data_IF_860386245538
#
_entry.id   IF_860386245538
#
_cell.length_a   1.000
_cell.length_b   1.000
_cell.length_c   1.000
_cell.angle_alpha   90.00
_cell.angle_beta   90.00
_cell.angle_gamma   90.00
#
_symmetry.space_group_name_H-M   'P 1'
#
loop_
_entity.id
_entity.type
_entity.pdbx_description
1 polymer ?
#
# COMPACT_ATOMS: atom_id res chain seq x y z
N UNK A 1 -19.18 1.82 8.80
CA UNK A 1 -18.42 2.39 7.37
C UNK A 1 -17.65 1.50 7.15
N UNK A 2 -17.35 0.90 5.61
CA UNK A 2 -15.97 0.37 5.13
C UNK A 2 -14.68 1.38 4.99
N UNK A 3 -13.95 0.44 4.94
CA UNK A 3 -12.42 1.70 5.18
C UNK A 3 -11.82 0.94 4.27
N UNK A 4 -10.53 1.63 3.54
CA UNK A 4 -10.03 0.92 2.57
C UNK A 4 -8.61 1.50 2.32
N UNK A 5 -7.53 0.96 2.83
CA UNK A 5 -6.26 1.52 2.97
C UNK A 5 -5.45 1.06 2.06
N UNK A 6 -4.17 1.70 1.14
CA UNK A 6 -3.61 0.79 0.48
C UNK A 6 -2.25 1.41 0.96
N UNK A 7 -1.16 0.94 1.14
CA UNK A 7 0.45 1.30 1.16
C UNK A 7 0.31 1.96 2.77
N UNK A 8 0.74 3.09 2.73
CA UNK A 8 0.44 3.92 4.31
C UNK A 8 -0.59 4.18 4.34
N UNK A 9 -1.60 4.29 3.19
CA UNK A 9 -2.92 4.64 3.61
C UNK A 9 -3.30 2.99 4.51
N UNK A 10 -3.12 2.13 4.25
CA UNK A 10 -3.04 0.75 5.21
C UNK A 10 -3.17 1.00 6.70
N UNK A 11 -1.42 1.68 7.08
CA UNK A 11 -1.14 2.41 8.05
C UNK A 11 -2.28 3.18 9.29
N UNK A 12 -2.73 4.04 8.02
CA UNK A 12 -3.73 4.73 8.69
C UNK A 12 -5.06 4.22 8.93
N UNK A 13 -5.20 3.01 8.36
CA UNK A 13 -6.69 2.26 8.06
C UNK A 13 -6.62 1.51 9.42
N UNK A 14 -5.26 0.86 9.54
CA UNK A 14 -4.87 0.32 10.79
C UNK A 14 -4.81 1.20 12.28
N UNK A 15 -4.76 1.92 12.30
CA UNK A 15 -4.78 2.92 13.55
C UNK A 15 -6.35 3.24 13.66
N UNK A 16 -6.74 3.36 12.82
CA UNK A 16 -8.48 3.70 12.93
C UNK A 16 -9.01 2.72 13.33
N UNK A 17 -9.08 1.65 12.48
CA UNK A 17 -9.84 0.51 13.17
C UNK A 17 -9.48 -0.47 14.51
N UNK A 18 -8.44 -0.10 15.04
CA UNK A 18 -7.66 -0.58 16.41
C UNK A 18 -8.54 0.43 17.30
N UNK A 19 -8.50 1.92 17.17
CA UNK A 19 -9.29 3.21 17.64
C UNK A 19 -10.54 3.25 17.90
N UNK A 20 -10.73 2.56 16.82
CA UNK A 20 -12.71 2.93 16.53
C UNK A 20 -13.66 1.48 15.82
N UNK A 21 -13.10 0.33 16.67
CA UNK A 21 -13.66 -0.61 16.24
C UNK A 21 -14.85 -0.43 15.91
N UNK A 22 -15.74 0.05 16.67
CA UNK A 22 -17.57 0.00 16.60
C UNK A 22 -17.82 0.86 15.06
N UNK A 23 -16.92 2.27 14.89
CA UNK A 23 -17.35 2.58 13.68
C UNK A 23 -16.42 1.60 12.06
N UNK A 24 -15.85 0.54 12.27
CA UNK A 24 -15.50 0.04 11.15
C UNK A 24 -16.37 -1.40 10.43
N UNK A 25 -17.36 -1.43 9.73
CA UNK A 25 -17.84 -2.51 9.74
C UNK A 25 -17.03 -3.51 8.45
N UNK A 26 -16.15 -3.12 7.50
CA UNK A 26 -15.46 -3.50 6.71
C UNK A 26 -13.66 -3.01 6.61
N UNK A 27 -12.79 -3.95 6.83
CA UNK A 27 -11.45 -3.05 6.45
C UNK A 27 -10.93 -3.54 5.09
N UNK A 28 -10.31 -2.94 4.40
CA UNK A 28 -9.24 -3.95 3.14
C UNK A 28 -8.09 -3.51 3.34
N UNK A 29 -6.96 -3.91 3.58
CA UNK A 29 -5.93 -3.56 3.29
C UNK A 29 -4.86 -4.19 2.44
N UNK A 30 -4.31 -3.23 1.29
CA UNK A 30 -3.44 -3.66 0.64
C UNK A 30 -2.32 -3.28 0.10
N UNK A 31 -1.68 -4.31 -0.15
CA UNK A 31 -0.01 -3.36 -0.23
C UNK A 31 0.46 -2.45 0.91
N UNK A 32 0.29 -3.34 2.47
CA UNK A 32 0.63 -2.50 3.44
C UNK A 32 0.98 -3.80 4.42
N UNK A 33 1.58 -2.68 5.93
CA UNK A 33 1.96 -3.85 6.70
C UNK A 33 1.58 -3.34 7.84
N UNK A 34 1.91 -4.19 9.49
CA UNK A 34 1.61 -3.85 10.59
C UNK A 34 2.53 -3.21 11.26
N UNK A 35 4.13 -2.95 10.65
CA UNK A 35 5.37 -1.81 11.05
C UNK A 35 5.76 -1.42 9.90
N UNK A 36 6.88 -0.42 9.92
CA UNK A 36 7.36 -0.17 9.32
C UNK A 36 9.01 -0.83 9.72
N UNK A 37 9.61 -1.66 8.70
CA UNK A 37 10.08 -2.79 8.52
C UNK A 37 11.54 -1.92 8.29
N UNK A 38 12.57 -2.40 8.86
CA UNK A 38 14.24 -2.16 8.56
C UNK A 38 13.94 -1.56 6.68
N UNK A 39 13.92 -2.69 6.27
CA UNK A 39 13.68 -2.21 4.70
C UNK A 39 12.66 -1.05 4.28
N UNK A 40 11.45 -1.18 4.63
CA UNK A 40 11.06 0.60 4.05
C UNK A 40 11.47 1.88 5.06
N UNK A 41 11.78 1.15 6.10
CA UNK A 41 12.96 2.55 7.47
C UNK A 41 14.26 3.08 5.76
N UNK A 42 14.83 1.94 5.47
CA UNK A 42 16.42 2.41 4.38
C UNK A 42 15.40 2.71 3.05
N UNK A 43 14.53 2.36 2.74
CA UNK A 43 13.79 2.93 1.28
C UNK A 43 13.09 4.55 1.64
N UNK A 44 12.73 4.48 2.98
CA UNK A 44 12.37 6.16 3.06
C UNK A 44 13.69 7.02 3.32
N UNK A 45 14.73 6.67 4.07
CA UNK A 45 15.93 7.43 3.89
C UNK A 45 16.44 7.83 2.96
N UNK A 46 16.34 7.11 1.77
CA UNK A 46 17.09 6.92 0.59
C UNK A 46 15.85 7.56 -0.64
N UNK A 47 14.28 7.65 -0.48
CA UNK A 47 13.56 9.03 -0.70
C UNK A 47 13.63 10.42 -0.04
N UNK A 48 14.01 10.06 0.95
CA UNK A 48 14.16 11.50 1.65
C UNK A 48 15.36 12.25 1.65
N UNK A 49 16.44 11.67 1.02
CA UNK A 49 17.58 12.48 0.78
C UNK A 49 17.60 12.82 -0.48
N UNK A 50 16.96 11.83 -1.51
CA UNK A 50 16.74 12.34 -2.91
C UNK A 50 16.19 13.58 -2.86
N UNK A 51 14.80 13.55 -1.86
CA UNK A 51 13.75 14.71 -2.14
C UNK A 51 14.63 16.18 -1.67
N UNK A 52 15.27 15.78 -0.60
CA UNK A 52 16.13 16.97 0.10
C UNK A 52 16.58 17.44 -1.10
N UNK A 53 17.55 17.03 -2.35
CA UNK A 53 18.19 17.46 -2.95
C UNK A 53 17.15 18.61 -4.00
N UNK A 54 15.86 18.48 -4.00
CA UNK A 54 15.06 19.55 -4.82
C UNK A 54 14.54 18.89 -6.55
N UNK A 55 15.25 16.96 -6.56
CA UNK A 55 15.11 17.17 -7.97
C UNK A 55 14.28 15.81 -8.22
N UNK A 56 13.17 16.63 -8.84
CA UNK A 56 12.16 15.43 -8.86
C UNK A 56 12.37 13.88 -10.12
N UNK A 57 13.19 14.61 -10.97
CA UNK A 57 13.99 13.40 -12.22
C UNK A 57 15.13 12.32 -10.98
N UNK A 58 15.43 13.35 -10.26
CA UNK A 58 16.21 11.72 -9.56
C UNK A 58 14.98 10.89 -8.34
N UNK A 59 13.71 11.63 -7.51
CA UNK A 59 12.93 11.19 -7.07
C UNK A 59 12.37 9.99 -7.77
N UNK A 60 11.60 10.42 -9.13
CA UNK A 60 10.92 9.75 -10.16
C UNK A 60 11.82 8.16 -10.25
N UNK A 61 13.02 8.51 -10.63
CA UNK A 61 14.00 6.83 -10.45
C UNK A 61 14.39 6.35 -9.42
N UNK A 62 14.26 6.88 -8.33
CA UNK A 62 14.99 5.98 -7.02
C UNK A 62 13.42 5.57 -6.51
N UNK A 63 11.79 5.94 -6.82
CA UNK A 63 10.68 5.88 -6.77
C UNK A 63 10.46 4.71 -7.14
N UNK A 64 9.84 5.34 -8.65
CA UNK A 64 9.19 4.29 -9.90
C UNK A 64 9.27 3.04 -9.39
N UNK A 65 10.79 2.41 -9.92
CA UNK A 65 10.94 1.26 -10.28
C UNK A 65 10.67 0.22 -8.69
N UNK A 66 10.45 0.85 -8.19
CA UNK A 66 10.44 -0.18 -6.87
C UNK A 66 8.68 -0.61 -6.68
N UNK A 67 7.55 0.41 -7.56
CA UNK A 67 6.37 0.57 -7.28
C UNK A 67 5.59 -0.55 -7.95
N UNK A 68 6.40 -0.61 -9.35
CA UNK A 68 5.83 -1.69 -10.26
C UNK A 68 6.53 -2.62 -10.29
N UNK A 69 5.80 -3.71 -11.15
CA UNK A 69 6.53 -5.22 -11.20
C UNK A 69 7.08 -4.70 -12.24
N UNK A 70 8.49 -5.59 -12.74
CA UNK A 70 9.47 -5.34 -13.86
C UNK A 70 8.58 -5.62 -14.98
N UNK A 71 7.78 -6.71 -15.29
CA UNK A 71 6.88 -7.06 -15.89
C UNK A 71 5.95 -6.03 -16.82
N UNK A 72 5.63 -5.11 -15.53
CA UNK A 72 4.56 -4.08 -15.97
C UNK A 72 5.50 -3.10 -16.71
N UNK A 73 6.28 -2.85 -16.11
CA UNK A 73 7.41 -1.72 -16.37
C UNK A 73 8.13 -1.79 -17.85
N UNK A 74 7.92 -3.26 -18.44
CA UNK A 74 9.09 -3.33 -19.73
C UNK A 74 7.50 -3.96 -20.34
N UNK A 75 6.15 -4.00 -20.39
CA UNK A 75 4.88 -4.46 -21.01
C UNK A 75 4.39 -2.71 -21.60
N UNK A 76 4.45 -2.07 -20.56
CA UNK A 76 3.70 -0.71 -20.48
C UNK A 76 4.44 0.59 -20.87
N UNK A 77 5.94 -0.20 -21.15
CA UNK A 77 6.70 1.21 -21.47
C UNK A 77 6.60 2.58 -21.75
N UNK A 78 5.72 2.66 -23.11
CA UNK A 78 5.14 3.68 -23.86
C UNK A 78 4.54 4.46 -22.69
N UNK A 79 3.16 3.65 -21.83
CA UNK A 79 2.61 3.99 -20.71
C UNK A 79 3.93 4.70 -19.22
N UNK A 80 4.89 4.21 -19.50
CA UNK A 80 4.91 4.36 -17.88
C UNK A 80 6.09 5.73 -18.62
N UNK A 81 6.90 6.16 -19.45
CA UNK A 81 6.97 7.61 -20.19
C UNK A 81 6.35 8.55 -20.46
N UNK A 82 5.12 8.13 -20.75
CA UNK A 82 3.94 9.45 -20.64
C UNK A 82 3.75 10.01 -18.53
N UNK A 83 3.87 8.81 -18.06
CA UNK A 83 3.46 9.23 -16.53
C UNK A 83 4.88 9.99 -16.56
N UNK A 84 6.35 9.37 -16.72
CA UNK A 84 7.67 10.00 -16.38
C UNK A 84 7.38 11.71 -16.59
N UNK A 85 6.76 12.46 -17.86
CA UNK A 85 6.59 13.54 -18.11
C UNK A 85 5.50 14.02 -17.17
N UNK A 86 4.76 13.74 -16.68
CA UNK A 86 3.74 14.34 -15.75
C UNK A 86 4.73 14.04 -14.30
N UNK A 87 5.00 12.90 -13.97
CA UNK A 87 5.86 12.78 -12.32
C UNK A 87 6.66 13.68 -11.99
N UNK A 88 7.76 13.81 -13.35
CA UNK A 88 9.05 14.32 -12.94
C UNK A 88 8.66 16.09 -12.48
N UNK A 89 7.66 16.52 -13.27
CA UNK A 89 7.41 18.38 -13.38
C UNK A 89 6.83 18.43 -11.55
N UNK A 90 5.91 17.54 -11.29
CA UNK A 90 4.86 17.12 -9.98
C UNK A 90 6.11 17.15 -8.88
N UNK A 91 6.89 16.11 -8.87
CA UNK A 91 8.06 15.89 -7.82
C UNK A 91 9.00 17.04 -7.81
N UNK A 92 9.09 18.12 -8.71
CA UNK A 92 9.88 19.12 -8.90
C UNK A 92 9.68 19.87 -7.81
N UNK A 93 8.36 20.13 -7.68
CA UNK A 93 7.76 21.02 -6.57
C UNK A 93 7.94 21.27 -5.27
N UNK A 94 8.55 22.28 -4.47
CA UNK A 94 8.93 22.28 -3.51
C UNK A 94 7.88 21.88 -2.21
N UNK A 95 6.73 22.09 -2.40
CA UNK A 95 5.78 21.79 -1.63
C UNK A 95 5.36 20.66 -1.76
N UNK A 96 5.61 19.65 -2.74
CA UNK A 96 5.31 18.54 -2.79
C UNK A 96 6.51 17.04 -2.20
N UNK A 97 7.93 18.06 -2.62
CA UNK A 97 8.83 17.15 -1.63
C UNK A 97 8.53 17.19 -0.02
N UNK A 98 7.91 18.68 0.40
CA UNK A 98 8.16 18.46 1.74
C UNK A 98 7.04 17.83 1.90
N UNK A 99 6.13 17.52 1.35
CA UNK A 99 5.25 16.93 1.79
C UNK A 99 5.67 15.05 1.99
N UNK A 100 6.05 14.55 1.04
CA UNK A 100 6.72 13.80 0.70
C UNK A 100 7.21 13.14 1.94
N UNK A 101 8.34 14.59 2.15
CA UNK A 101 9.17 14.03 3.81
C UNK A 101 8.90 13.66 4.98
N UNK A 102 7.67 14.69 4.71
CA UNK A 102 6.86 14.60 6.04
C UNK A 102 6.09 13.27 5.97
N UNK A 103 5.25 12.63 5.24
CA UNK A 103 4.17 11.55 5.28
C UNK A 103 5.87 10.03 5.40
N UNK A 104 6.81 10.23 5.06
CA UNK A 104 8.07 9.08 5.05
C UNK A 104 8.51 9.18 6.55
N UNK A 105 8.64 10.57 6.94
CA UNK A 105 8.55 10.60 8.40
C UNK A 105 7.82 9.82 9.58
N UNK A 106 6.32 10.64 9.17
CA UNK A 106 5.23 9.77 9.62
C UNK A 106 5.29 8.46 10.03
N UNK A 107 5.79 7.95 9.45
CA UNK A 107 6.14 6.12 9.18
C UNK A 107 6.92 5.46 9.41
N UNK A 108 8.10 6.48 9.74
CA UNK A 108 9.02 5.76 10.43
C UNK A 108 9.41 5.10 11.56
N UNK A 109 8.29 5.10 12.98
CA UNK A 109 8.46 5.01 14.03
C UNK A 109 6.82 3.83 13.87
N UNK A 110 6.21 3.83 13.05
CA UNK A 110 5.07 2.75 12.57
C UNK A 110 5.49 1.62 13.26
N UNK A 111 4.64 1.59 14.60
CA UNK A 111 4.63 -0.25 15.27
C UNK A 111 3.17 -0.66 15.76
N UNK A 112 1.99 -1.37 15.02
CA UNK A 112 1.15 -1.62 15.31
C UNK A 112 0.83 -3.28 15.32
N UNK A 113 2.38 -3.95 15.43
CA UNK A 113 2.53 -5.56 15.48
C UNK A 113 1.74 -6.12 16.19
N UNK A 114 1.60 -5.73 18.15
CA UNK A 114 1.24 -6.17 18.88
C UNK A 114 -0.64 -5.42 18.69
N UNK A 115 -0.71 -4.90 18.19
CA UNK A 115 -2.21 -4.39 18.25
C UNK A 115 -3.21 -4.49 16.81
N UNK A 116 -2.47 -5.36 15.73
CA UNK A 116 -3.58 -5.64 14.97
C UNK A 116 -4.03 -6.76 15.30
N UNK A 117 -4.11 -7.42 16.39
CA UNK A 117 -4.92 -8.38 16.83
C UNK A 117 -6.21 -8.07 17.44
N UNK A 118 -6.73 -6.27 17.91
CA UNK A 118 -7.57 -5.64 18.08
C UNK A 118 -8.43 -5.52 17.51
N UNK A 119 -8.40 -5.75 15.81
CA UNK A 119 -9.44 -5.73 14.23
C UNK A 119 -10.09 -6.64 15.06
N UNK A 120 -11.35 -6.39 14.80
CA UNK A 120 -12.58 -7.29 14.95
C UNK A 120 -13.54 -7.65 14.08
N UNK A 121 -13.84 -6.04 13.18
CA UNK A 121 -14.48 -6.60 12.03
C UNK A 121 -13.94 -7.28 10.56
N UNK A 122 -14.67 -8.06 9.74
CA UNK A 122 -13.96 -8.93 8.65
C UNK A 122 -13.31 -7.61 7.88
N UNK A 123 -12.12 -8.52 7.40
CA UNK A 123 -11.12 -7.75 7.05
C UNK A 123 -10.27 -8.65 6.23
N UNK A 124 -10.33 -7.99 4.17
CA UNK A 124 -9.70 -8.22 3.46
C UNK A 124 -8.43 -7.91 2.93
N UNK A 125 -7.21 -8.71 3.29
CA UNK A 125 -5.75 -8.54 2.94
C UNK A 125 -5.00 -9.06 1.58
N UNK A 126 -5.41 -7.70 0.57
CA UNK A 126 -4.61 -8.20 -0.59
C UNK A 126 -3.26 -7.87 -0.76
N UNK A 127 -2.39 -8.67 -1.24
CA UNK A 127 -0.83 -9.10 -1.57
C UNK A 127 -0.86 -8.91 -3.02
N UNK A 128 0.26 -8.42 -3.41
CA UNK A 128 1.00 -8.25 -4.76
C UNK A 128 2.51 -9.56 -4.75
N UNK A 129 2.84 -10.11 -5.51
CA UNK A 129 3.52 -11.70 -6.07
C UNK A 129 5.14 -10.68 -5.75
N UNK A 130 4.90 -9.90 -6.75
CA UNK A 130 6.03 -8.85 -7.03
C UNK A 130 6.64 -7.21 -6.65
N UNK A 131 5.49 -7.36 -5.29
CA UNK A 131 5.97 -6.17 -4.27
C UNK A 131 7.01 -6.23 -4.00
N UNK A 132 8.08 -5.44 -4.38
CA UNK A 132 9.07 -5.21 -3.74
C UNK A 132 9.80 -4.09 -2.65
N UNK A 133 8.16 -3.15 -2.72
CA UNK A 133 8.09 -2.18 -1.81
C UNK A 133 7.92 -2.71 -0.66
N UNK A 134 6.78 -3.71 -0.34
CA UNK A 134 6.06 -4.14 1.02
C UNK A 134 5.73 -5.17 0.55
N UNK A 135 6.66 -6.20 0.82
CA UNK A 135 7.10 -7.69 0.33
C UNK A 135 5.93 -8.27 0.81
N UNK A 136 5.62 -9.24 0.22
CA UNK A 136 4.15 -10.63 0.71
C UNK A 136 4.39 -11.09 1.69
N UNK A 137 5.37 -10.98 2.43
CA UNK A 137 5.93 -11.52 3.71
C UNK A 137 5.01 -10.85 4.84
N UNK A 138 5.39 -9.01 4.89
CA UNK A 138 4.58 -8.31 5.59
C UNK A 138 2.95 -8.38 5.66
N UNK A 139 2.38 -8.70 4.72
CA UNK A 139 0.79 -9.26 4.28
C UNK A 139 0.73 -10.12 5.44
N UNK A 140 1.65 -11.04 5.11
CA UNK A 140 1.06 -12.77 6.15
C UNK A 140 1.12 -12.33 7.35
N UNK A 141 1.98 -11.43 7.57
CA UNK A 141 1.94 -10.67 9.30
C UNK A 141 0.57 -10.54 9.47
N UNK A 142 0.03 -9.58 9.13
CA UNK A 142 -1.12 -9.18 9.23
C UNK A 142 -2.52 -10.03 9.09
N UNK A 143 -1.95 -11.07 7.95
CA UNK A 143 -2.93 -12.00 7.86
C UNK A 143 -3.09 -13.37 9.07
N UNK A 144 -1.66 -13.56 10.30
CA UNK A 144 -1.47 -13.86 11.04
C UNK A 144 -2.07 -13.90 12.42
N UNK A 145 -1.90 -12.07 12.05
CA UNK A 145 -2.67 -11.79 13.42
C UNK A 145 -3.83 -10.71 13.64
N UNK A 146 -4.79 -10.82 12.27
CA UNK A 146 -5.78 -10.32 11.97
C UNK A 146 -6.75 -11.65 11.68
N UNK A 147 -7.27 -11.90 12.91
CA UNK A 147 -7.89 -13.36 13.09
C UNK A 147 -8.94 -13.32 12.34
N UNK A 148 -9.64 -13.95 11.26
CA UNK A 148 -10.66 -14.37 10.81
C UNK A 148 -10.50 -13.42 9.39
N UNK A 149 -9.42 -12.54 9.11
CA UNK A 149 -9.06 -12.19 7.40
C UNK A 149 -8.96 -13.01 6.63
N UNK A 150 -9.17 -12.05 5.26
CA UNK A 150 -9.13 -12.74 3.94
C UNK A 150 -7.45 -12.49 3.54
N UNK A 151 -6.75 -13.48 3.18
CA UNK A 151 -5.81 -13.30 2.46
C UNK A 151 -5.81 -13.42 0.86
N UNK A 152 -5.50 -12.62 0.17
CA UNK A 152 -5.54 -13.04 -1.78
C UNK A 152 -4.29 -12.44 -2.41
N UNK A 153 -4.09 -12.90 -3.11
CA UNK A 153 -2.22 -12.58 -3.78
C UNK A 153 -2.84 -12.01 -5.57
N UNK A 154 -2.60 -11.02 -5.71
CA UNK A 154 -2.80 -10.76 -7.16
C UNK A 154 -1.32 -11.14 -7.75
N UNK A 155 -1.22 -12.08 -8.38
CA UNK A 155 0.21 -12.27 -9.15
C UNK A 155 0.35 -11.94 -10.57
N UNK A 156 1.74 -11.79 -10.36
CA UNK A 156 2.21 -10.84 -11.11
C UNK A 156 1.96 -9.52 -11.36
N UNK A 157 2.27 -8.89 -10.09
CA UNK A 157 1.73 -7.63 -9.71
C UNK A 157 2.74 -6.49 -8.68
N UNK A 158 3.18 -5.90 -9.16
CA UNK A 158 3.77 -5.00 -8.14
C UNK A 158 2.99 -4.21 -6.76
N UNK A 159 3.48 -3.47 -6.49
CA UNK A 159 3.20 -2.21 -5.36
C UNK A 159 2.08 -1.62 -5.76
N UNK A 160 1.55 -1.17 -6.89
CA UNK A 160 0.88 -0.27 -7.71
C UNK A 160 -0.68 -1.43 -8.37
N UNK A 161 -0.42 -2.50 -7.82
CA UNK A 161 -2.04 -3.40 -8.67
C UNK A 161 -3.28 -2.59 -8.91
N UNK A 162 -3.17 -1.61 -8.70
CA UNK A 162 -4.73 -0.41 -8.54
C UNK A 162 -4.05 -0.47 -10.46
N UNK A 163 -2.46 -0.22 -10.74
CA UNK A 163 -2.70 0.22 -11.62
C UNK A 163 -2.41 -0.83 -12.79
N UNK A 164 -1.52 -2.26 -12.16
CA UNK A 164 -0.77 -2.80 -12.96
C UNK A 164 -2.04 -4.25 -13.54
N UNK A 165 -2.69 -4.43 -12.98
CA UNK A 165 -4.12 -5.27 -12.75
C UNK A 165 -5.30 -4.93 -12.34
N UNK A 166 -6.59 -3.47 -12.64
CA UNK A 166 -7.01 -3.03 -12.04
C UNK A 166 -8.57 -3.74 -11.99
N UNK A 167 -8.65 -4.80 -12.60
CA UNK A 167 -9.61 -5.69 -13.11
C UNK A 167 -9.98 -6.43 -11.94
N UNK A 168 -8.51 -7.34 -11.45
CA UNK A 168 -8.58 -8.05 -10.19
C UNK A 168 -8.53 -7.10 -8.98
N UNK A 169 -8.34 -6.33 -9.33
CA UNK A 169 -7.67 -5.33 -7.65
C UNK A 169 -9.61 -4.87 -7.69
N UNK A 170 -10.57 -4.21 -8.22
CA UNK A 170 -11.53 -3.73 -8.27
C UNK A 170 -12.58 -4.70 -8.07
N UNK A 171 -12.14 -6.48 -8.41
CA UNK A 171 -13.21 -6.99 -8.47
C UNK A 171 -13.40 -7.68 -6.50
N UNK A 172 -11.86 -7.90 -6.51
CA UNK A 172 -11.84 -8.06 -5.01
C UNK A 172 -12.13 -6.96 -4.33
N UNK A 173 -12.30 -5.66 -4.38
CA UNK A 173 -12.73 -4.67 -3.39
C UNK A 173 -14.11 -4.64 -3.66
N UNK A 174 -14.77 -4.64 -4.72
CA UNK A 174 -16.16 -4.67 -5.10
C UNK A 174 -16.91 -6.13 -4.25
N UNK A 175 -16.37 -6.60 -4.42
CA UNK A 175 -16.81 -8.31 -4.03
C UNK A 175 -16.85 -8.07 -2.83
N UNK A 176 -15.86 -8.19 -1.46
CA UNK A 176 -15.71 -8.04 -0.52
C UNK A 176 -17.03 -6.56 0.46
N UNK A 177 -16.93 -5.81 -0.36
CA UNK A 177 -17.86 -4.13 0.00
C UNK A 177 -18.94 -5.00 -0.08
N UNK A 178 -19.27 -5.93 -1.22
CA UNK A 178 -20.77 -5.99 -1.50
C UNK A 178 -21.68 -7.08 -0.81
N UNK A 179 -20.08 -8.08 -0.13
CA UNK A 179 -21.13 -9.29 0.79
C UNK A 179 -21.55 -8.93 1.96
N UNK A 180 -23.06 -9.55 1.89
CA UNK A 180 -23.97 -9.75 2.99
C UNK A 180 -23.42 -9.81 4.69
N UNK A 181 -23.69 -9.07 5.04
CA UNK A 181 -23.13 -9.06 6.75
C UNK A 181 -23.39 -11.11 7.33
N UNK A 182 -24.51 -11.73 6.59
CA UNK A 182 -25.03 -13.00 6.93
C UNK A 182 -24.17 -14.15 5.90
N UNK A 183 -22.86 -13.28 5.12
CA UNK A 183 -21.87 -14.40 5.08
C UNK A 183 -22.32 -15.17 3.28
N UNK A 184 -21.63 -15.66 2.48
CA UNK A 184 -22.14 -16.55 1.33
C UNK A 184 -23.08 -17.85 2.40
N UNK A 185 -24.77 -17.82 2.26
CA UNK A 185 -24.83 -19.26 2.50
C UNK A 185 -24.84 -19.94 0.83
N UNK A 186 -23.63 -21.00 1.14
CA UNK A 186 -23.70 -21.94 0.14
C UNK A 186 -24.61 -23.35 0.94
#
# INVERSE_FOLDING_TARGET
MSIMGISYGGEVAIQFAVKNPDKVRRLILANTCARTSDWLRKIGDGWNAVAKTGSGEAYYLTTIPVIYSTAFYEREAAWMEKREGVLIPYFSRPDVQESLIRLTDSSRDYDYTDRVHEITCPTLIISCSEDCLVPPTEQVILHQKIKGSAYVTINGSGHASMYEDPASFTALVLGFTNLSDDGIKI
#
